data_IF_824351902827
#
_entry.id   IF_824351902827
#
_cell.length_a   1.000
_cell.length_b   1.000
_cell.length_c   1.000
_cell.angle_alpha   90.00
_cell.angle_beta   90.00
_cell.angle_gamma   90.00
#
_symmetry.space_group_name_H-M   'P 1'
#
loop_
_entity.id
_entity.type
_entity.pdbx_description
1 polymer ?
#
# COMPACT_ATOMS: atom_id res chain seq x y z
N UNK A 1 -18.77 20.86 13.39
CA UNK A 1 -18.18 20.14 14.42
C UNK A 1 -18.27 19.11 13.30
N UNK A 2 -16.98 18.03 13.43
CA UNK A 2 -16.84 16.80 12.55
C UNK A 2 -16.63 16.14 13.53
N UNK A 3 -17.05 14.77 13.39
CA UNK A 3 -16.63 13.26 14.45
C UNK A 3 -15.30 12.83 13.01
N UNK A 4 -14.69 12.51 14.12
CA UNK A 4 -13.30 10.96 13.97
C UNK A 4 -13.62 9.51 14.09
N UNK A 5 -13.50 9.17 12.55
CA UNK A 5 -13.65 7.83 12.35
C UNK A 5 -12.60 7.22 12.09
N UNK A 6 -12.48 6.31 12.62
CA UNK A 6 -11.15 4.69 12.22
C UNK A 6 -12.26 3.76 11.67
N UNK A 7 -11.95 3.60 10.98
CA UNK A 7 -12.45 2.47 9.67
C UNK A 7 -10.92 1.22 9.51
N UNK A 8 -11.43 0.13 9.28
CA UNK A 8 -11.01 -1.06 9.47
C UNK A 8 -11.60 -1.88 7.73
N UNK A 9 -10.57 -1.81 6.72
CA UNK A 9 -11.40 -2.77 5.70
C UNK A 9 -10.40 -3.74 4.79
N UNK A 10 -10.94 -4.58 4.53
CA UNK A 10 -9.90 -5.57 3.71
C UNK A 10 -9.35 -4.98 2.43
N UNK A 11 -10.68 -4.46 1.68
CA UNK A 11 -10.55 -3.45 0.59
C UNK A 11 -9.48 -2.48 0.53
N UNK A 12 -8.42 -2.22 0.04
CA UNK A 12 -7.30 -1.42 -0.03
C UNK A 12 -8.11 -0.10 -0.48
N UNK A 13 -8.67 -0.20 -1.40
CA UNK A 13 -9.37 0.58 -2.47
C UNK A 13 -10.42 1.06 -2.15
N UNK A 14 -11.52 0.72 -1.25
CA UNK A 14 -12.63 1.26 -0.96
C UNK A 14 -12.21 2.14 0.41
N UNK A 15 -11.18 1.38 1.56
CA UNK A 15 -11.10 2.70 2.51
C UNK A 15 -10.16 3.62 2.25
N UNK A 16 -9.37 3.45 0.98
CA UNK A 16 -8.70 4.88 0.45
C UNK A 16 -9.06 5.94 0.08
N UNK A 17 -10.26 5.18 -1.12
CA UNK A 17 -11.11 6.40 -1.48
C UNK A 17 -12.55 6.88 -0.41
N UNK A 18 -12.51 6.49 1.01
CA UNK A 18 -13.19 7.34 1.62
C UNK A 18 -12.54 7.41 2.97
N UNK A 19 -11.49 8.03 2.88
CA UNK A 19 -10.32 8.52 4.13
C UNK A 19 -9.85 9.85 3.71
N UNK A 20 -9.31 10.36 4.74
CA UNK A 20 -8.83 10.68 4.56
C UNK A 20 -6.22 10.98 4.77
N UNK A 21 -6.49 9.91 5.91
CA UNK A 21 -5.57 9.76 6.04
C UNK A 21 -5.63 7.41 5.84
N UNK A 22 -4.36 6.59 5.87
CA UNK A 22 -4.36 5.66 5.90
C UNK A 22 -3.60 4.96 6.08
N UNK A 23 -3.49 3.66 6.67
CA UNK A 23 -2.22 3.08 7.02
C UNK A 23 -2.44 0.83 6.71
N UNK A 24 -1.58 0.96 6.18
CA UNK A 24 -1.68 -0.76 4.80
C UNK A 24 -0.35 -1.31 6.04
N UNK A 25 -1.49 -2.15 6.52
CA UNK A 25 -1.14 -3.27 7.64
C UNK A 25 -1.00 -4.47 6.88
N UNK A 26 0.21 -5.33 7.36
CA UNK A 26 0.39 -7.22 6.64
C UNK A 26 1.38 -7.32 8.24
N UNK A 27 0.89 -8.75 8.41
CA UNK A 27 1.68 -9.79 9.37
C UNK A 27 1.62 -8.90 10.74
N UNK A 28 0.65 -7.84 11.23
CA UNK A 28 0.96 -7.25 12.23
C UNK A 28 1.88 -5.75 12.27
N UNK A 29 2.59 -5.57 10.89
CA UNK A 29 3.55 -4.34 10.90
C UNK A 29 2.58 -3.42 9.70
N UNK A 30 2.99 -2.16 10.22
CA UNK A 30 2.75 -1.05 9.24
C UNK A 30 3.62 -0.89 7.76
N UNK A 31 3.01 -1.84 6.80
CA UNK A 31 3.70 -1.64 5.47
C UNK A 31 4.07 -0.09 4.94
N UNK A 32 3.37 0.54 4.85
CA UNK A 32 2.81 2.01 4.18
C UNK A 32 1.88 2.72 5.10
N UNK A 33 1.92 4.28 4.79
CA UNK A 33 1.51 4.93 5.61
C UNK A 33 0.98 6.18 4.60
N UNK A 34 0.50 7.46 4.94
CA UNK A 34 0.08 8.39 4.20
C UNK A 34 -1.18 8.79 4.01
N UNK A 35 -0.84 9.96 3.39
CA UNK A 35 -2.81 10.71 2.84
C UNK A 35 -3.21 9.66 2.08
N UNK A 36 -4.57 9.40 2.11
CA UNK A 36 -5.33 8.82 1.19
C UNK A 36 -4.86 9.16 -0.16
N UNK A 37 -4.82 10.60 -0.66
CA UNK A 37 -4.25 10.52 -1.99
C UNK A 37 -2.98 10.18 -2.08
N UNK A 38 -2.13 10.26 -1.53
CA UNK A 38 -1.02 10.03 -1.71
C UNK A 38 -0.75 8.27 -1.73
N UNK A 39 -1.06 7.78 -1.02
CA UNK A 39 -1.21 6.25 -1.14
C UNK A 39 -1.86 5.68 -1.99
N UNK A 40 -3.12 6.32 -2.94
CA UNK A 40 -3.93 6.00 -4.17
C UNK A 40 -3.17 6.56 -5.11
N UNK A 41 -1.84 7.68 -5.31
CA UNK A 41 -1.50 7.79 -6.17
C UNK A 41 -0.37 7.09 -6.38
N UNK A 42 0.79 6.10 -5.44
CA UNK A 42 1.43 5.57 -4.97
C UNK A 42 1.72 4.00 -6.17
N UNK A 43 2.60 3.95 -6.77
CA UNK A 43 2.44 2.80 -8.29
C UNK A 43 2.45 1.27 -7.10
N UNK A 44 3.07 1.59 -6.08
CA UNK A 44 3.36 -0.01 -5.50
C UNK A 44 2.09 -0.20 -4.79
N UNK A 45 1.08 0.46 -4.21
CA UNK A 45 0.02 0.59 -3.47
C UNK A 45 -1.04 0.00 -4.37
N UNK A 46 -1.04 0.58 -5.74
CA UNK A 46 -1.96 0.24 -6.78
C UNK A 46 -1.94 -1.04 -7.68
N UNK A 47 -0.42 -1.26 -7.77
CA UNK A 47 0.35 -2.97 -8.31
C UNK A 47 -0.45 -3.95 -7.15
N UNK A 48 -0.19 -3.80 -5.60
CA UNK A 48 -0.22 -4.66 -4.70
C UNK A 48 -1.38 -4.57 -3.95
N UNK A 49 -1.96 -3.56 -3.76
CA UNK A 49 -3.21 -3.98 -3.19
C UNK A 49 -4.76 -3.36 -3.68
N UNK A 50 -4.55 -2.68 -4.85
CA UNK A 50 -5.51 -1.87 -5.47
C UNK A 50 -6.05 -2.94 -7.16
N UNK A 51 -4.77 -3.98 -7.15
CA UNK A 51 -5.11 -4.50 -8.81
C UNK A 51 -4.47 -4.18 -9.78
N UNK A 52 -4.50 -2.55 -10.10
CA UNK A 52 -3.73 -2.50 -11.04
C UNK A 52 -2.51 -2.59 -11.48
N UNK A 53 -2.57 -3.61 -12.08
CA UNK A 53 -0.87 -4.02 -12.59
C UNK A 53 -1.06 -3.95 -14.34
N UNK A 54 -0.03 -3.02 -14.85
CA UNK A 54 0.38 -2.85 -16.04
C UNK A 54 1.48 -4.16 -16.90
N UNK A 55 1.01 -5.33 -15.91
CA UNK A 55 1.99 -6.51 -16.07
C UNK A 55 1.74 -8.06 -15.36
N UNK A 56 2.53 -8.38 -15.52
CA UNK A 56 2.62 -9.82 -14.46
C UNK A 56 2.51 -9.76 -12.90
N UNK A 57 0.80 -10.17 -12.60
CA UNK A 57 0.87 -10.02 -11.09
C UNK A 57 2.02 -10.81 -10.00
N UNK A 58 2.89 -9.28 -9.67
CA UNK A 58 3.82 -10.00 -8.43
C UNK A 58 3.40 -10.08 -6.98
N UNK A 59 3.74 -11.03 -6.55
CA UNK A 59 3.23 -10.89 -4.73
C UNK A 59 4.70 -10.10 -4.12
N UNK A 60 3.86 -9.19 -2.94
CA UNK A 60 4.31 -8.21 -2.22
C UNK A 60 5.59 -8.56 -1.61
N UNK A 61 5.70 -10.03 -0.69
CA UNK A 61 7.09 -10.33 -0.04
C UNK A 61 7.99 -10.65 -1.28
N UNK A 62 7.66 -10.63 -2.34
CA UNK A 62 8.83 -10.61 -3.58
C UNK A 62 9.19 -9.44 -3.88
N UNK A 63 8.30 -8.66 -4.08
CA UNK A 63 8.71 -7.56 -4.51
C UNK A 63 9.50 -6.41 -3.69
N UNK A 64 9.44 -6.80 -2.21
CA UNK A 64 10.22 -6.26 -1.27
C UNK A 64 11.56 -6.71 -0.96
N UNK A 65 11.87 -7.85 -1.34
CA UNK A 65 12.58 -8.67 -1.60
C UNK A 65 13.55 -8.13 -3.00
N UNK A 66 13.16 -8.19 -3.78
CA UNK A 66 13.77 -7.74 -5.32
C UNK A 66 14.18 -6.37 -4.90
N UNK A 67 13.55 -5.48 -4.15
CA UNK A 67 14.21 -3.98 -3.65
C UNK A 67 15.29 -4.08 -2.79
N UNK A 68 15.35 -4.73 -1.75
CA UNK A 68 16.57 -5.53 -0.59
C UNK A 68 17.67 -5.66 -1.54
N UNK A 69 17.48 -7.12 -2.55
CA UNK A 69 18.60 -7.24 -3.38
C UNK A 69 19.03 -6.43 -4.10
N UNK A 70 18.45 -5.51 -5.00
CA UNK A 70 19.32 -4.41 -6.06
C UNK A 70 19.91 -3.90 -5.05
N UNK A 71 19.58 -3.42 -4.11
CA UNK A 71 20.13 -1.98 -2.92
C UNK A 71 21.52 -3.02 -2.44
N UNK A 72 21.41 -4.37 -1.98
CA UNK A 72 22.98 -4.90 -1.51
C UNK A 72 23.69 -5.89 -2.87
N UNK A 73 23.71 -5.45 -4.02
CA UNK A 73 24.20 -5.58 -4.81
C UNK A 73 25.23 -4.61 -5.61
N UNK A 74 24.29 -3.11 -5.08
CA UNK A 74 25.10 -1.78 -5.76
C UNK A 74 26.24 -1.42 -5.10
N UNK A 75 26.53 -2.48 -3.91
CA UNK A 75 28.05 -2.59 -3.20
C UNK A 75 28.61 -3.75 -3.03
#
# INVERSE_FOLDING_TARGET
EGVSILLAEQNTNIALKNSDYGYIIETGNVMLEGSAKSLLSNDKVKELYLGISKGKRLNFRDAIKDNEKKINRAH
#
